data_IF_329364865243
#
_entry.id   IF_329364865243
#
_cell.length_a   1.000
_cell.length_b   1.000
_cell.length_c   1.000
_cell.angle_alpha   90.00
_cell.angle_beta   90.00
_cell.angle_gamma   90.00
#
_symmetry.space_group_name_H-M   'P 1'
#
loop_
_entity.id
_entity.type
_entity.pdbx_description
1 polymer ?
#
# COMPACT_ATOMS: atom_id res chain seq x y z
N UNK A 1 19.65 24.36 1.65
CA UNK A 1 18.48 23.32 1.84
C UNK A 1 19.08 22.28 1.82
N UNK A 2 17.55 21.28 2.77
CA UNK A 2 17.72 20.43 2.86
C UNK A 2 16.76 19.73 2.48
N UNK A 3 16.94 17.89 2.18
CA UNK A 3 15.78 17.17 1.37
C UNK A 3 15.32 16.62 2.78
N UNK A 4 13.92 16.87 2.31
CA UNK A 4 12.58 16.42 3.91
C UNK A 4 12.90 15.28 3.18
N UNK A 5 13.19 14.21 4.19
CA UNK A 5 12.87 12.27 3.73
C UNK A 5 11.44 12.09 4.92
N UNK A 6 10.21 12.42 5.02
CA UNK A 6 9.54 12.78 5.27
C UNK A 6 8.88 11.77 6.46
N UNK A 7 10.03 11.76 7.56
CA UNK A 7 9.90 11.12 8.87
C UNK A 7 10.48 12.34 9.88
N UNK A 8 9.23 12.19 10.85
CA UNK A 8 9.05 13.16 11.80
C UNK A 8 9.17 12.58 12.93
N UNK A 9 9.53 13.12 14.16
CA UNK A 9 10.18 12.46 15.55
C UNK A 9 9.34 14.06 16.28
N UNK A 10 8.11 12.91 17.11
CA UNK A 10 7.40 14.01 18.31
C UNK A 10 7.29 13.78 19.01
N UNK A 11 6.92 14.33 20.09
CA UNK A 11 5.77 14.02 21.45
C UNK A 11 4.25 14.05 20.88
N UNK A 12 3.40 13.16 21.00
CA UNK A 12 2.57 12.82 21.16
C UNK A 12 1.66 14.95 21.36
N UNK A 13 1.73 15.13 22.54
CA UNK A 13 1.19 16.67 22.59
C UNK A 13 1.66 17.13 21.93
N UNK A 14 3.39 17.12 21.74
CA UNK A 14 3.56 18.84 20.84
C UNK A 14 2.97 18.88 19.39
N UNK A 15 2.46 17.18 18.91
CA UNK A 15 1.39 17.45 17.35
C UNK A 15 0.39 17.84 18.27
N UNK A 16 -0.48 17.20 19.08
CA UNK A 16 -1.69 18.12 19.24
C UNK A 16 -1.49 19.32 19.65
N UNK A 17 -0.83 19.73 20.42
CA UNK A 17 -0.64 21.53 20.45
C UNK A 17 -0.52 22.26 18.90
N UNK A 18 0.82 21.51 18.04
CA UNK A 18 0.67 21.96 16.67
C UNK A 18 -0.57 22.19 16.01
N UNK A 19 -1.57 20.77 15.38
CA UNK A 19 -2.78 20.87 15.08
C UNK A 19 -3.71 21.93 15.40
N UNK A 20 -3.82 21.74 16.67
CA UNK A 20 -4.86 22.82 17.44
C UNK A 20 -4.46 24.21 17.04
N UNK A 21 -2.87 24.48 16.63
CA UNK A 21 -2.76 25.81 16.53
C UNK A 21 -2.74 26.17 15.21
N UNK A 22 -2.75 25.10 14.21
CA UNK A 22 -2.45 25.21 12.76
C UNK A 22 -3.82 24.57 11.70
N UNK A 23 -4.37 24.09 12.27
CA UNK A 23 -5.35 23.15 11.88
C UNK A 23 -6.90 22.69 12.77
N UNK A 24 -7.04 23.81 13.63
CA UNK A 24 -8.26 23.62 14.54
C UNK A 24 -9.02 22.69 14.15
N UNK A 25 -10.03 22.71 12.85
CA UNK A 25 -10.68 22.21 12.41
C UNK A 25 -10.54 20.58 11.95
N UNK A 26 -9.17 20.30 11.86
CA UNK A 26 -9.10 18.63 12.00
C UNK A 26 -8.94 17.91 13.34
N UNK A 27 -8.28 19.11 14.38
CA UNK A 27 -8.55 18.26 15.38
C UNK A 27 -9.77 18.46 15.97
N UNK A 28 -10.73 18.97 15.83
CA UNK A 28 -12.36 18.83 16.39
C UNK A 28 -12.71 17.11 16.05
N UNK A 29 -12.72 17.46 13.98
CA UNK A 29 -13.18 15.96 13.64
C UNK A 29 -12.97 14.91 14.18
N UNK A 30 -11.26 15.21 14.26
CA UNK A 30 -10.47 13.84 14.74
C UNK A 30 -10.67 13.44 16.05
N UNK A 31 -11.09 14.69 16.98
CA UNK A 31 -11.48 14.40 18.17
C UNK A 31 -12.49 13.64 18.62
N UNK A 32 -14.10 14.15 17.40
CA UNK A 32 -15.06 13.32 17.67
C UNK A 32 -14.91 12.10 17.18
N UNK A 33 -13.90 11.90 16.05
CA UNK A 33 -14.17 10.23 15.31
C UNK A 33 -13.40 9.56 16.23
N UNK A 34 -12.75 9.80 17.49
CA UNK A 34 -12.16 9.10 18.16
C UNK A 34 -12.92 9.16 19.58
N UNK A 35 -13.82 10.12 20.07
CA UNK A 35 -14.70 9.75 20.96
C UNK A 35 -15.96 9.06 20.46
N UNK A 36 -16.42 8.97 19.34
CA UNK A 36 -17.11 8.03 19.08
C UNK A 36 -17.10 6.68 18.67
N UNK A 37 -15.56 6.45 18.70
CA UNK A 37 -15.50 5.20 18.12
C UNK A 37 -16.04 4.09 18.95
N UNK A 38 -15.59 2.41 18.98
CA UNK A 38 -15.93 1.68 18.77
C UNK A 38 -15.14 0.37 19.15
N UNK A 39 -14.83 -0.25 19.63
CA UNK A 39 -14.45 -1.36 19.87
C UNK A 39 -14.72 -2.55 18.88
N UNK A 40 -13.81 -3.13 18.37
CA UNK A 40 -14.03 -4.72 17.08
C UNK A 40 -13.20 -5.27 16.85
N UNK A 41 -13.27 -6.22 17.90
CA UNK A 41 -11.57 -7.23 17.82
C UNK A 41 -10.42 -7.26 18.27
N UNK A 42 -10.59 -5.87 19.17
CA UNK A 42 -8.88 -5.26 19.28
C UNK A 42 -8.51 -4.36 18.41
N UNK A 43 -9.48 -3.55 17.48
CA UNK A 43 -9.32 -2.63 17.02
C UNK A 43 -10.27 -1.43 17.21
N UNK A 44 -9.98 0.03 17.12
CA UNK A 44 -10.40 0.60 17.58
C UNK A 44 -10.87 1.40 16.23
N UNK A 45 -12.48 1.34 16.21
CA UNK A 45 -13.24 1.57 14.84
C UNK A 45 -13.14 3.13 14.94
N UNK A 46 -12.57 4.35 14.63
CA UNK A 46 -13.11 5.26 14.12
C UNK A 46 -14.21 5.47 13.75
N UNK A 47 -15.28 6.82 14.44
CA UNK A 47 -16.29 7.01 14.00
C UNK A 47 -16.43 7.43 12.05
N UNK A 48 -17.15 7.03 11.45
CA UNK A 48 -17.36 6.94 9.94
C UNK A 48 -17.75 8.98 9.56
N UNK A 49 -18.35 9.21 10.27
CA UNK A 49 -19.24 10.40 9.90
C UNK A 49 -18.00 11.74 9.81
N UNK A 50 -17.95 11.78 11.17
CA UNK A 50 -16.37 12.95 11.06
C UNK A 50 -15.20 13.11 10.86
N UNK A 51 -15.18 11.33 10.35
CA UNK A 51 -13.80 11.40 9.68
C UNK A 51 -14.41 11.51 7.98
N UNK A 52 -15.41 11.08 7.75
CA UNK A 52 -15.44 11.78 6.19
C UNK A 52 -15.66 13.31 6.07
N UNK A 53 -15.31 14.09 6.78
CA UNK A 53 -15.59 15.72 6.81
C UNK A 53 -14.12 15.82 6.79
N UNK A 54 -12.66 14.98 6.92
CA UNK A 54 -11.45 15.67 6.94
C UNK A 54 -11.28 16.14 5.65
N UNK A 55 -10.51 17.31 5.52
CA UNK A 55 -9.92 17.40 4.77
C UNK A 55 -8.87 16.99 4.02
N UNK A 56 -8.12 16.50 2.88
CA UNK A 56 -7.37 15.72 2.42
C UNK A 56 -6.24 16.74 2.11
N UNK A 57 -5.56 16.80 3.30
CA UNK A 57 -4.11 17.52 3.46
C UNK A 57 -3.22 17.08 4.17
N UNK A 58 -1.58 17.06 3.22
CA UNK A 58 -0.56 16.55 4.00
C UNK A 58 -0.02 17.11 5.31
N UNK A 59 0.63 16.76 6.19
CA UNK A 59 1.03 17.26 7.34
C UNK A 59 2.32 17.94 7.43
N UNK A 60 3.12 18.50 5.87
CA UNK A 60 3.79 19.26 5.33
C UNK A 60 3.08 20.69 5.33
N UNK A 61 1.90 20.52 4.58
CA UNK A 61 1.37 22.04 4.57
C UNK A 61 0.31 22.48 5.39
N UNK A 62 -0.54 20.99 6.25
CA UNK A 62 -1.06 21.76 7.38
C UNK A 62 -0.07 21.89 8.48
N UNK A 63 0.96 21.84 8.48
CA UNK A 63 1.58 21.80 10.14
C UNK A 63 3.33 22.20 9.82
N UNK A 64 4.11 21.33 8.72
CA UNK A 64 5.36 21.44 9.25
C UNK A 64 5.56 22.57 8.63
N UNK A 65 5.41 23.39 7.48
CA UNK A 65 5.23 24.81 6.44
C UNK A 65 5.23 25.94 7.19
N UNK A 66 4.37 25.76 8.83
CA UNK A 66 4.04 26.33 9.49
C UNK A 66 4.65 26.81 10.97
N UNK A 67 5.02 25.79 11.46
CA UNK A 67 5.83 25.23 12.75
C UNK A 67 6.90 25.62 12.78
N UNK A 68 7.26 26.73 13.99
CA UNK A 68 8.09 27.18 14.02
C UNK A 68 9.04 26.75 14.93
N UNK A 69 8.96 25.59 15.46
CA UNK A 69 9.42 24.98 16.36
C UNK A 69 10.28 23.64 15.63
N UNK A 70 10.22 23.45 14.90
CA UNK A 70 11.05 22.23 13.95
C UNK A 70 12.98 22.49 13.92
N UNK A 71 13.04 20.97 14.22
CA UNK A 71 14.57 20.93 13.95
C UNK A 71 14.75 20.30 12.88
N UNK A 72 15.91 20.26 11.59
CA UNK A 72 16.08 19.27 11.30
C UNK A 72 17.44 18.39 11.54
N UNK A 73 17.33 17.12 11.65
CA UNK A 73 18.76 16.39 12.08
C UNK A 73 18.89 15.64 10.38
N UNK A 74 20.61 15.98 10.09
CA UNK A 74 21.02 15.76 9.29
C UNK A 74 21.13 14.02 9.22
N UNK A 75 20.78 13.42 8.06
CA UNK A 75 21.38 12.19 7.81
C UNK A 75 21.78 11.49 6.69
N UNK A 76 23.18 11.17 6.51
CA UNK A 76 24.00 11.27 6.17
C UNK A 76 24.19 9.52 5.26
N UNK A 77 23.59 8.61 5.93
CA UNK A 77 23.15 7.60 5.15
C UNK A 77 22.64 6.64 3.72
N UNK A 78 22.46 5.82 3.94
CA UNK A 78 22.15 5.86 2.58
C UNK A 78 20.62 5.37 2.76
N UNK A 79 19.26 6.49 2.20
CA UNK A 79 18.38 6.19 2.36
C UNK A 79 17.20 6.05 1.09
N UNK A 80 16.07 5.27 1.24
CA UNK A 80 15.04 5.14 0.23
C UNK A 80 13.89 4.79 0.75
N UNK A 81 12.99 5.36 0.30
CA UNK A 81 11.59 5.50 0.22
C UNK A 81 10.52 3.98 -0.08
N UNK A 82 11.34 3.55 -1.10
CA UNK A 82 10.84 2.31 -1.60
C UNK A 82 9.27 2.76 -2.55
N UNK A 83 9.18 4.42 -2.78
CA UNK A 83 8.25 4.73 -3.64
C UNK A 83 7.68 4.03 -4.92
N UNK A 84 8.41 3.60 -5.59
CA UNK A 84 8.39 2.98 -6.81
C UNK A 84 9.54 1.78 -7.23
N UNK A 85 9.13 0.81 -8.58
CA UNK A 85 9.73 -0.47 -8.68
C UNK A 85 11.23 0.24 -8.97
N UNK A 86 11.33 1.12 -9.58
CA UNK A 86 12.74 1.62 -9.99
C UNK A 86 13.79 1.60 -8.36
N UNK A 87 13.02 2.27 -7.41
CA UNK A 87 14.07 2.43 -6.08
C UNK A 87 14.12 0.44 -5.37
N UNK A 88 12.81 -0.20 -5.55
CA UNK A 88 13.23 -1.37 -5.28
C UNK A 88 14.48 -2.09 -6.65
N UNK A 89 14.62 -1.73 -7.30
CA UNK A 89 15.79 -2.44 -8.36
C UNK A 89 16.89 -1.69 -7.95
N UNK A 90 16.74 -0.19 -7.59
CA UNK A 90 18.20 0.34 -6.73
C UNK A 90 18.92 -0.33 -5.77
N UNK A 91 17.73 -0.56 -5.25
CA UNK A 91 18.36 -1.27 -3.49
C UNK A 91 18.50 -2.86 -3.42
N UNK A 92 18.11 -3.44 -4.65
CA UNK A 92 18.25 -4.97 -4.63
C UNK A 92 19.58 -5.11 -5.11
N UNK A 93 19.50 -6.48 -5.06
CA UNK A 93 21.62 -7.26 -5.29
C UNK A 93 21.11 -7.44 -7.24
N UNK A 94 21.60 -6.82 -7.81
CA UNK A 94 21.67 -7.05 -9.27
C UNK A 94 22.42 -7.81 -9.40
N UNK A 95 22.08 -8.95 -10.28
CA UNK A 95 23.38 -9.74 -11.02
C UNK A 95 23.96 -9.18 -11.99
N UNK A 96 25.35 -9.83 -12.55
CA UNK A 96 26.46 -9.00 -13.77
C UNK A 96 25.64 -8.04 -14.63
N UNK A 97 24.65 -8.68 -14.91
CA UNK A 97 24.13 -7.70 -16.24
C UNK A 97 23.28 -6.68 -16.09
N UNK A 98 23.16 -6.56 -14.12
CA UNK A 98 22.28 -5.65 -13.92
C UNK A 98 21.13 -5.98 -13.89
N UNK A 99 20.58 -7.49 -13.76
CA UNK A 99 19.20 -7.97 -13.89
C UNK A 99 18.77 -8.16 -12.20
N UNK A 100 17.43 -8.13 -11.96
CA UNK A 100 17.44 -8.11 -10.50
C UNK A 100 16.41 -9.11 -11.05
N UNK A 101 15.69 -10.18 -10.51
CA UNK A 101 15.08 -11.13 -10.67
C UNK A 101 14.25 -11.53 -8.94
N UNK A 102 12.78 -11.56 -9.03
CA UNK A 102 12.37 -12.72 -8.02
C UNK A 102 12.83 -14.48 -8.15
N UNK A 103 12.15 -15.12 -7.03
CA UNK A 103 12.13 -16.65 -6.69
C UNK A 103 11.99 -17.50 -8.58
N UNK A 104 10.90 -16.93 -8.87
CA UNK A 104 10.12 -17.35 -10.41
C UNK A 104 9.83 -16.17 -11.40
N UNK A 105 11.04 -15.72 -11.47
CA UNK A 105 11.25 -14.54 -12.96
C UNK A 105 12.70 -14.92 -13.35
N UNK A 106 12.82 -15.38 -14.30
CA UNK A 106 13.98 -15.92 -14.88
C UNK A 106 14.29 -14.60 -16.27
N UNK A 107 15.75 -14.48 -16.50
CA UNK A 107 16.42 -13.41 -17.41
C UNK A 107 17.17 -14.02 -18.67
N UNK A 108 16.92 -14.32 -19.52
CA UNK A 108 17.60 -14.92 -20.75
C UNK A 108 18.12 -13.25 -21.87
N UNK A 109 19.21 -13.81 -21.65
CA UNK A 109 19.68 -12.09 -22.90
C UNK A 109 19.06 -10.87 -22.11
N UNK A 110 18.77 -10.49 -20.87
CA UNK A 110 18.01 -9.08 -20.67
C UNK A 110 19.74 -8.28 -20.24
N UNK A 111 19.01 -7.33 -19.90
CA UNK A 111 20.20 -6.46 -19.36
C UNK A 111 19.38 -5.18 -18.40
N UNK A 112 20.03 -5.43 -16.92
CA UNK A 112 19.48 -3.90 -16.19
C UNK A 112 17.81 -3.62 -16.40
N UNK A 113 17.39 -5.03 -16.17
CA UNK A 113 15.97 -5.30 -15.98
C UNK A 113 15.65 -5.80 -14.95
N UNK A 114 14.18 -5.07 -14.63
CA UNK A 114 13.81 -6.01 -13.10
C UNK A 114 12.49 -7.00 -13.49
N UNK A 115 12.61 -7.99 -13.36
CA UNK A 115 11.57 -9.65 -13.53
C UNK A 115 11.25 -9.44 -12.26
N UNK A 116 9.89 -9.56 -11.67
CA UNK A 116 9.25 -10.09 -10.27
C UNK A 116 7.88 -10.95 -10.88
N UNK A 117 7.96 -12.01 -10.43
CA UNK A 117 6.37 -12.38 -9.29
C UNK A 117 6.49 -12.06 -8.14
N UNK A 118 4.94 -11.88 -7.88
CA UNK A 118 4.47 -12.49 -6.39
C UNK A 118 3.91 -13.71 -6.05
N UNK A 119 3.69 -14.30 -7.18
CA UNK A 119 3.43 -15.58 -6.76
C UNK A 119 4.02 -16.70 -7.07
N UNK A 120 4.06 -17.91 -6.47
CA UNK A 120 4.83 -19.22 -6.35
C UNK A 120 4.08 -19.62 -7.30
N UNK A 121 3.71 -20.14 -7.88
CA UNK A 121 2.94 -20.70 -9.38
C UNK A 121 2.74 -20.10 -10.47
N UNK A 122 3.37 -18.59 -10.70
CA UNK A 122 3.49 -18.05 -11.89
C UNK A 122 4.83 -17.89 -12.33
N UNK A 123 5.38 -17.87 -13.40
CA UNK A 123 6.76 -18.19 -13.97
C UNK A 123 6.20 -16.55 -14.60
N UNK A 124 7.92 -15.95 -14.38
CA UNK A 124 7.93 -14.53 -15.43
C UNK A 124 9.32 -14.72 -16.03
N UNK A 125 9.33 -14.91 -17.50
CA UNK A 125 10.00 -14.92 -18.37
C UNK A 125 10.41 -13.98 -19.11
N UNK A 126 11.30 -13.13 -19.09
CA UNK A 126 12.18 -12.03 -19.74
C UNK A 126 13.29 -12.52 -20.65
N UNK A 127 13.21 -12.10 -22.72
CA UNK A 127 13.89 -12.47 -22.92
C UNK A 127 14.48 -11.46 -23.92
N UNK A 128 15.80 -11.11 -23.91
CA UNK A 128 16.01 -10.03 -24.60
C UNK A 128 16.03 -8.90 -24.30
N UNK A 129 15.61 -8.66 -23.35
CA UNK A 129 15.03 -7.18 -22.64
C UNK A 129 15.96 -6.23 -21.60
N UNK A 130 15.73 -4.84 -22.25
CA UNK A 130 16.76 -4.26 -21.39
C UNK A 130 16.35 -2.54 -21.25
N UNK A 131 16.59 -2.38 -20.09
CA UNK A 131 16.28 -1.17 -19.17
C UNK A 131 14.66 -1.29 -18.64
N UNK A 132 14.09 -2.88 -18.66
CA UNK A 132 12.83 -3.08 -18.39
C UNK A 132 12.24 -3.54 -17.50
N UNK A 133 11.20 -3.02 -16.47
CA UNK A 133 10.45 -3.69 -15.18
C UNK A 133 9.31 -4.29 -15.79
N UNK A 134 9.49 -5.57 -15.45
CA UNK A 134 7.81 -6.86 -15.34
C UNK A 134 7.83 -7.20 -14.12
N UNK A 135 6.55 -6.87 -13.42
CA UNK A 135 6.06 -6.70 -12.41
C UNK A 135 4.99 -7.66 -12.83
N UNK A 136 4.75 -9.07 -12.22
CA UNK A 136 3.68 -9.60 -12.02
C UNK A 136 2.86 -10.33 -11.16
N UNK A 137 1.66 -9.49 -10.82
CA UNK A 137 0.80 -9.59 -9.54
C UNK A 137 -0.14 -10.78 -9.87
N UNK A 138 -0.76 -11.32 -8.73
CA UNK A 138 -1.65 -12.15 -9.41
C UNK A 138 -3.15 -11.95 -10.21
N UNK A 139 -3.66 -10.46 -10.05
CA UNK A 139 -4.34 -9.76 -10.64
C UNK A 139 -3.94 -9.00 -12.24
N UNK A 140 -2.75 -8.60 -12.19
CA UNK A 140 -2.40 -7.78 -13.29
C UNK A 140 -0.70 -7.80 -13.15
N UNK A 141 -0.50 -7.76 -14.43
CA UNK A 141 1.12 -7.45 -14.92
C UNK A 141 0.87 -6.13 -15.12
N UNK A 142 2.25 -5.27 -14.74
CA UNK A 142 2.74 -4.50 -15.52
C UNK A 142 4.47 -4.84 -16.12
N UNK A 143 4.07 -3.92 -17.41
CA UNK A 143 5.49 -4.04 -18.16
C UNK A 143 5.54 -2.76 -18.70
N UNK A 144 7.21 -2.21 -18.27
CA UNK A 144 7.64 -0.66 -18.26
C UNK A 144 8.46 -0.84 -18.58
N UNK A 145 9.61 0.72 -19.53
CA UNK A 145 10.87 1.15 -19.10
C UNK A 145 10.94 1.05 -17.70
N UNK A 146 11.90 1.08 -17.34
CA UNK A 146 12.17 1.66 -15.44
C UNK A 146 12.35 3.04 -15.63
N UNK A 147 12.85 3.73 -16.26
CA UNK A 147 12.36 5.09 -16.29
C UNK A 147 11.71 5.65 -16.38
N UNK A 148 10.42 4.75 -16.56
CA UNK A 148 9.37 5.54 -17.10
C UNK A 148 8.42 4.87 -15.48
N UNK A 149 8.86 4.47 -14.36
CA UNK A 149 8.40 4.03 -13.15
C UNK A 149 7.37 4.94 -12.47
N UNK A 150 7.52 6.38 -12.20
CA UNK A 150 6.64 7.31 -12.01
C UNK A 150 5.39 7.32 -12.52
N UNK A 151 5.28 7.03 -14.02
CA UNK A 151 4.16 6.87 -14.67
C UNK A 151 3.13 5.61 -14.49
N UNK A 152 3.40 4.43 -13.70
CA UNK A 152 2.71 3.57 -12.66
C UNK A 152 1.15 4.65 -12.24
N UNK A 153 0.98 5.65 -11.80
CA UNK A 153 -0.07 6.37 -11.34
C UNK A 153 -0.86 6.47 -12.57
N UNK A 154 -0.09 6.64 -13.90
CA UNK A 154 -1.21 7.14 -14.94
C UNK A 154 -2.39 5.97 -15.44
N UNK A 155 -1.32 4.76 -15.06
CA UNK A 155 -2.07 3.59 -14.94
C UNK A 155 -3.26 3.06 -14.73
N UNK A 156 -2.66 3.27 -13.10
CA UNK A 156 -4.20 3.45 -12.12
C UNK A 156 -4.91 3.74 -12.27
N UNK A 157 -4.82 5.31 -13.15
CA UNK A 157 -6.10 6.09 -12.99
C UNK A 157 -7.11 5.83 -14.32
N UNK A 158 -5.82 5.32 -15.03
CA UNK A 158 -6.61 4.87 -16.48
C UNK A 158 -7.55 3.73 -16.42
N UNK A 159 -6.96 2.91 -15.25
CA UNK A 159 -7.73 1.93 -14.77
C UNK A 159 -9.27 1.95 -13.91
N UNK A 160 -9.00 3.10 -13.03
CA UNK A 160 -10.20 3.57 -12.24
C UNK A 160 -11.11 4.44 -13.60
N UNK A 161 -10.47 4.94 -14.16
CA UNK A 161 -11.55 6.00 -15.65
C UNK A 161 -12.29 4.87 -16.06
N UNK A 162 -11.79 3.69 -16.03
CA UNK A 162 -12.71 2.27 -16.86
C UNK A 162 -13.50 1.25 -15.45
N UNK A 163 -13.58 1.71 -14.72
CA UNK A 163 -13.87 0.78 -13.75
C UNK A 163 -13.68 -0.70 -13.50
N UNK A 164 -12.26 -0.64 -13.84
CA UNK A 164 -11.62 -1.97 -13.61
C UNK A 164 -10.91 -1.97 -12.29
N UNK A 165 -11.36 -2.95 -11.61
CA UNK A 165 -11.82 -3.75 -9.94
C UNK A 165 -10.38 -3.74 -9.42
N UNK A 166 -9.24 -3.93 -10.10
CA UNK A 166 -7.76 -4.25 -9.84
C UNK A 166 -7.08 -3.24 -9.69
N UNK A 167 -8.26 -1.95 -9.68
CA UNK A 167 -7.26 -0.56 -9.70
C UNK A 167 -7.55 -0.18 -8.16
N UNK A 168 -8.47 -0.65 -7.52
CA UNK A 168 -8.74 -0.19 -6.15
C UNK A 168 -8.98 -1.79 -5.48
N UNK A 169 -8.92 -2.62 -5.97
CA UNK A 169 -9.41 -3.74 -4.78
C UNK A 169 -8.30 -4.93 -5.23
N UNK A 170 -7.42 -5.18 -3.64
CA UNK A 170 -6.29 -6.24 -3.43
C UNK A 170 -7.06 -7.76 -4.30
N UNK A 171 -6.02 -8.95 -4.39
CA UNK A 171 -6.75 -9.77 -4.47
C UNK A 171 -6.69 -10.46 -2.58
N UNK A 172 -5.55 -9.67 -1.98
CA UNK A 172 -5.67 -10.36 -0.54
C UNK A 172 -5.67 -8.65 0.06
N UNK A 173 -6.35 -9.03 1.68
CA UNK A 173 -6.87 -8.01 2.19
C UNK A 173 -6.57 -8.57 3.75
N UNK A 174 -5.81 -7.51 4.44
CA UNK A 174 -5.65 -7.79 5.63
C UNK A 174 -6.54 -7.62 6.80
N UNK A 175 -7.18 -8.19 7.53
CA UNK A 175 -8.11 -8.17 8.59
C UNK A 175 -7.28 -8.18 10.18
N UNK A 176 -7.97 -7.83 11.67
CA UNK A 176 -7.37 -7.93 12.95
C UNK A 176 -7.18 -9.04 12.75
N UNK A 177 -8.05 -10.07 12.43
CA UNK A 177 -8.11 -11.34 13.01
C UNK A 177 -7.31 -12.06 11.91
N UNK A 178 -6.56 -11.87 11.03
CA UNK A 178 -5.60 -12.08 9.77
C UNK A 178 -5.94 -11.57 8.59
N UNK A 179 -5.99 -12.70 7.37
CA UNK A 179 -6.55 -12.08 6.30
C UNK A 179 -7.21 -13.63 5.76
N UNK A 180 -7.52 -12.41 4.30
CA UNK A 180 -8.46 -13.69 3.29
C UNK A 180 -7.47 -13.00 1.87
N UNK A 181 -8.06 -13.81 0.72
CA UNK A 181 -7.57 -14.08 -0.43
C UNK A 181 -8.56 -14.13 -1.72
N UNK A 182 -9.13 -14.03 -2.19
CA UNK A 182 -9.91 -13.98 -3.61
C UNK A 182 -9.20 -15.18 -4.21
N UNK A 183 -9.22 -16.53 -4.40
CA UNK A 183 -8.61 -17.50 -5.39
C UNK A 183 -9.36 -17.68 -6.11
N UNK A 184 -10.83 -17.26 -6.69
CA UNK A 184 -11.65 -17.66 -7.88
C UNK A 184 -12.87 -16.68 -7.36
N UNK A 185 -13.41 -15.61 -8.41
CA UNK A 185 -14.39 -15.11 -8.78
C UNK A 185 -15.30 -15.34 -10.53
N UNK A 186 -16.48 -15.92 -10.26
CA UNK A 186 -17.27 -16.37 -11.10
C UNK A 186 -18.71 -14.79 -11.19
N UNK A 187 -19.39 -14.99 -11.83
CA UNK A 187 -20.78 -14.07 -11.89
C UNK A 187 -21.67 -14.24 -10.30
N UNK A 188 -21.61 -15.79 -10.22
CA UNK A 188 -22.62 -16.19 -8.48
C UNK A 188 -21.69 -16.83 -7.58
N UNK A 189 -20.30 -16.46 -7.67
CA UNK A 189 -19.27 -17.06 -6.43
C UNK A 189 -18.58 -16.56 -6.72
N UNK A 190 -17.88 -16.49 -5.48
CA UNK A 190 -16.38 -16.77 -4.79
C UNK A 190 -15.73 -17.40 -4.15
N UNK A 191 -14.20 -18.04 -4.21
CA UNK A 191 -14.04 -18.68 -3.80
C UNK A 191 -12.60 -17.72 -2.92
N UNK A 192 -12.95 -17.98 -1.17
CA UNK A 192 -12.02 -17.15 -0.78
C UNK A 192 -10.86 -18.17 0.34
N UNK A 193 -9.48 -18.05 0.38
CA UNK A 193 -8.86 -18.73 1.28
C UNK A 193 -8.79 -17.41 2.34
N UNK A 194 -9.10 -18.30 3.69
CA UNK A 194 -8.95 -17.41 5.09
C UNK A 194 -8.38 -18.18 6.14
N UNK A 195 -6.99 -16.59 6.32
CA UNK A 195 -6.17 -17.54 7.51
C UNK A 195 -6.60 -16.78 8.74
N UNK A 196 -6.85 -17.04 10.11
CA UNK A 196 -6.82 -16.33 11.29
C UNK A 196 -5.70 -16.79 12.10
N UNK A 197 -5.31 -15.59 12.76
CA UNK A 197 -4.44 -16.01 13.48
C UNK A 197 -5.53 -16.77 14.82
N UNK A 198 -3.75 -17.13 15.87
CA UNK A 198 -4.49 -17.71 16.73
C UNK A 198 -4.68 -17.27 17.92
N UNK A 199 -5.95 -17.49 18.35
CA UNK A 199 -6.78 -16.62 19.32
C UNK A 199 -7.84 -15.61 19.19
N UNK A 200 -7.93 -15.61 17.50
CA UNK A 200 -8.65 -14.76 16.80
C UNK A 200 -10.06 -15.29 16.27
N UNK A 201 -11.12 -14.17 16.35
CA UNK A 201 -12.59 -14.52 15.92
C UNK A 201 -12.65 -13.79 14.39
N UNK A 202 -13.31 -14.46 13.40
CA UNK A 202 -13.88 -13.86 12.76
C UNK A 202 -15.19 -13.39 13.22
N UNK A 203 -15.66 -11.54 11.99
CA UNK A 203 -16.81 -11.24 12.59
C UNK A 203 -18.31 -11.87 12.38
N UNK A 204 -18.83 -12.13 12.63
CA UNK A 204 -20.56 -12.45 12.70
C UNK A 204 -21.17 -12.01 11.72
N UNK A 205 -21.33 -12.66 10.66
CA UNK A 205 -22.26 -12.19 9.11
C UNK A 205 -23.34 -12.83 8.89
N UNK A 206 -24.26 -12.43 8.51
CA UNK A 206 -25.29 -12.88 7.96
C UNK A 206 -25.64 -12.93 6.98
N UNK A 207 -25.98 -13.41 5.84
CA UNK A 207 -26.84 -13.91 4.35
C UNK A 207 -28.04 -13.42 4.11
N UNK A 208 -28.35 -13.01 3.23
CA UNK A 208 -30.16 -13.53 3.13
C UNK A 208 -29.98 -13.54 1.63
N UNK A 209 -28.80 -13.58 0.58
CA UNK A 209 -28.72 -14.38 -0.80
C UNK A 209 -27.79 -14.65 -0.93
N UNK A 210 -26.82 -15.34 -0.35
CA UNK A 210 -25.92 -16.10 -0.40
C UNK A 210 -25.75 -17.36 0.27
N UNK A 211 -25.34 -18.40 -0.10
CA UNK A 211 -25.09 -19.47 1.10
C UNK A 211 -23.32 -19.42 0.98
N UNK A 212 -22.74 -20.09 2.24
CA UNK A 212 -21.73 -19.78 2.44
C UNK A 212 -21.37 -21.35 2.56
N UNK A 213 -19.86 -22.66 2.11
CA UNK A 213 -19.33 -23.33 2.35
C UNK A 213 -18.10 -23.34 2.93
N UNK A 214 -18.11 -24.10 4.15
CA UNK A 214 -16.25 -23.82 4.68
C UNK A 214 -15.79 -25.20 4.72
N UNK A 215 -14.47 -25.09 4.15
CA UNK A 215 -13.67 -26.48 4.59
C UNK A 215 -12.11 -25.49 5.35
N UNK A 216 -11.75 -26.60 6.63
CA UNK A 216 -11.28 -26.46 7.38
C UNK A 216 -10.19 -27.38 6.98
#
# INVERSE_FOLDING_TARGET
YLWNAGIFLFRAQDMIDAVSTYAPEILELVSQAVNQASSDLGFLRLAAEPWSELKDISIDYAIMERAQNLVAVPYASKWSDLGGWDAVWAESSPDTLGNVTSETAHAIECTNSLLRSESISQQVVGIGLNDIMAIAMPDAVLVAPKDRAQDVKKAVELLEAKGIAQAEIFPKDHRPWGWFESLALGEHFQVKRICVKPGASLSLQSHNHRSEHWIV
#
